data_IF_284523156852
#
_entry.id   IF_284523156852
#
_cell.length_a   1.000
_cell.length_b   1.000
_cell.length_c   1.000
_cell.angle_alpha   90.00
_cell.angle_beta   90.00
_cell.angle_gamma   90.00
#
_symmetry.space_group_name_H-M   'P 1'
#
loop_
_entity.id
_entity.type
_entity.pdbx_description
1 polymer ?
#
# COMPACT_ATOMS: atom_id res chain seq x y z
N UNK A 1 22.19 -19.98 -0.18
CA UNK A 1 21.34 -21.10 -0.36
C UNK A 1 19.67 -20.87 -0.41
N UNK A 2 18.71 -20.88 -1.37
CA UNK A 2 17.52 -20.38 -1.71
C UNK A 2 16.27 -20.06 -0.72
N UNK A 3 15.78 -19.31 -1.43
CA UNK A 3 14.43 -19.96 -0.62
C UNK A 3 13.49 -20.84 -1.20
N UNK A 4 12.70 -22.00 -0.55
CA UNK A 4 11.85 -23.39 -1.16
C UNK A 4 10.96 -22.82 -2.18
N UNK A 5 10.52 -24.18 -2.81
CA UNK A 5 9.29 -23.40 -3.82
C UNK A 5 8.17 -22.99 -2.48
N UNK A 6 7.60 -23.01 -1.50
CA UNK A 6 6.37 -23.14 -0.40
C UNK A 6 6.41 -21.67 -0.51
N UNK A 7 7.58 -20.89 -0.47
CA UNK A 7 7.90 -19.97 0.18
C UNK A 7 7.30 -18.89 -1.30
N UNK A 8 7.74 -19.22 -2.59
CA UNK A 8 7.69 -18.74 -3.72
C UNK A 8 6.23 -18.52 -3.70
N UNK A 9 5.58 -19.85 -3.74
CA UNK A 9 4.08 -19.75 -3.36
C UNK A 9 3.40 -19.04 -2.91
N UNK A 10 3.68 -18.81 -1.73
CA UNK A 10 3.40 -17.32 -0.43
C UNK A 10 3.21 -16.39 -1.26
N UNK A 11 4.47 -16.29 -2.22
CA UNK A 11 4.95 -14.32 -2.52
C UNK A 11 3.81 -14.58 -3.57
N UNK A 12 4.25 -15.81 -4.85
CA UNK A 12 2.90 -15.30 -5.86
C UNK A 12 1.46 -15.40 -5.44
N UNK A 13 0.96 -15.67 -4.65
CA UNK A 13 -0.11 -15.84 -4.04
C UNK A 13 -0.55 -14.48 -3.83
N UNK A 14 0.19 -14.07 -2.65
CA UNK A 14 0.39 -12.21 -2.66
C UNK A 14 0.20 -11.56 -3.53
N UNK A 15 1.63 -11.52 -4.80
CA UNK A 15 1.28 -10.92 -5.58
C UNK A 15 -0.23 -10.88 -6.85
N UNK A 16 -0.85 -12.23 -6.92
CA UNK A 16 -2.08 -11.91 -7.24
C UNK A 16 -3.56 -11.71 -6.73
N UNK A 17 -3.36 -11.82 -4.94
CA UNK A 17 -4.17 -11.47 -4.31
C UNK A 17 -4.18 -9.47 -4.47
N UNK A 18 -3.06 -9.16 -4.61
CA UNK A 18 -2.99 -7.56 -4.26
C UNK A 18 -3.58 -6.81 -5.82
N UNK A 19 -2.73 -7.77 -6.82
CA UNK A 19 -3.20 -7.51 -8.02
C UNK A 19 -4.40 -7.26 -8.42
N UNK A 20 -5.29 -8.63 -8.15
CA UNK A 20 -6.81 -8.79 -7.88
C UNK A 20 -7.34 -6.97 -7.33
N UNK A 21 -6.93 -6.45 -6.30
CA UNK A 21 -7.37 -5.45 -5.33
C UNK A 21 -6.87 -4.00 -6.21
N UNK A 22 -5.88 -4.58 -7.01
CA UNK A 22 -5.26 -2.96 -8.02
C UNK A 22 -6.13 -2.63 -9.10
N UNK A 23 -6.90 -4.15 -9.96
CA UNK A 23 -7.29 -4.06 -10.97
C UNK A 23 -8.15 -3.16 -10.88
N UNK A 24 -9.28 -2.55 -10.18
CA UNK A 24 -10.81 -2.68 -9.83
C UNK A 24 -10.57 -0.34 -9.82
N UNK A 25 -9.16 -0.20 -9.28
CA UNK A 25 -8.82 1.02 -8.81
C UNK A 25 -9.29 1.96 -10.02
N UNK A 26 -8.38 2.30 -11.34
CA UNK A 26 -8.80 2.89 -12.15
C UNK A 26 -10.16 3.36 -12.56
N UNK A 27 -11.09 1.76 -12.96
CA UNK A 27 -12.44 2.26 -13.24
C UNK A 27 -13.38 2.52 -11.62
N UNK A 28 -12.86 2.50 -10.28
CA UNK A 28 -13.72 2.49 -9.11
C UNK A 28 -14.52 4.26 -9.21
N UNK A 29 -13.67 4.78 -9.34
CA UNK A 29 -14.19 6.31 -9.19
C UNK A 29 -15.02 6.62 -10.50
N UNK A 30 -14.85 6.41 -11.44
CA UNK A 30 -15.73 6.65 -12.73
C UNK A 30 -17.34 6.06 -12.85
N UNK A 31 -17.25 4.81 -12.21
CA UNK A 31 -18.38 3.77 -12.10
C UNK A 31 -18.99 4.56 -11.10
N UNK A 32 -18.30 4.86 -9.96
CA UNK A 32 -19.55 5.63 -8.85
C UNK A 32 -19.92 6.93 -9.52
N UNK A 33 -19.12 7.72 -9.98
CA UNK A 33 -19.57 9.09 -10.84
C UNK A 33 -20.56 8.92 -11.96
N UNK A 34 -20.34 8.18 -12.87
CA UNK A 34 -21.07 8.39 -13.99
C UNK A 34 -22.49 7.37 -14.23
N UNK A 35 -21.81 5.92 -13.24
CA UNK A 35 -22.67 5.28 -14.00
C UNK A 35 -23.82 4.78 -12.60
N UNK A 36 -23.35 5.04 -11.35
CA UNK A 36 -23.99 5.02 -9.67
C UNK A 36 -24.87 6.15 -9.62
N UNK A 37 -24.10 7.61 -10.09
CA UNK A 37 -24.96 9.14 -10.18
C UNK A 37 -23.92 9.41 -8.70
N UNK A 38 -23.08 8.87 -7.94
CA UNK A 38 -22.58 9.40 -6.76
C UNK A 38 -21.85 10.83 -7.18
N UNK A 39 -21.73 11.16 -5.70
CA UNK A 39 -21.18 12.79 -5.85
C UNK A 39 -19.40 12.34 -5.53
N UNK A 40 -18.13 13.60 -5.48
CA UNK A 40 -17.49 13.18 -5.46
C UNK A 40 -16.88 13.27 -3.83
N UNK A 41 -17.83 13.68 -3.12
CA UNK A 41 -17.76 12.88 -1.85
C UNK A 41 -18.07 11.65 -1.65
N UNK A 42 -19.24 10.99 -2.19
CA UNK A 42 -19.29 9.43 -2.34
C UNK A 42 -18.21 8.66 -2.69
N UNK A 43 -17.48 9.12 -3.58
CA UNK A 43 -16.24 8.73 -3.91
C UNK A 43 -15.18 8.71 -3.09
N UNK A 44 -14.66 9.79 -2.29
CA UNK A 44 -14.36 9.98 -1.51
C UNK A 44 -14.42 9.07 -0.19
N UNK A 45 -15.66 8.68 0.47
CA UNK A 45 -15.94 8.07 0.83
C UNK A 45 -16.19 6.64 1.13
N UNK A 46 -16.14 5.99 -0.15
CA UNK A 46 -15.92 4.25 -0.62
C UNK A 46 -14.62 4.12 -1.03
N UNK A 47 -13.63 5.06 -1.71
CA UNK A 47 -12.31 4.75 -1.15
C UNK A 47 -11.67 5.03 0.16
N UNK A 48 -11.80 5.66 1.10
CA UNK A 48 -11.75 5.47 2.49
C UNK A 48 -12.32 4.32 3.25
N UNK A 49 -13.27 4.16 3.26
CA UNK A 49 -13.86 2.88 3.70
C UNK A 49 -13.39 1.91 4.02
N UNK A 50 -12.69 1.11 3.34
CA UNK A 50 -11.71 0.57 2.88
C UNK A 50 -10.45 0.77 3.74
N UNK A 51 -9.62 1.63 3.88
CA UNK A 51 -8.53 1.87 4.61
C UNK A 51 -9.20 1.94 6.51
N UNK A 52 -10.31 1.82 6.61
CA UNK A 52 -10.73 2.29 8.11
C UNK A 52 -11.40 0.41 8.08
N UNK A 53 -11.77 -0.20 7.45
CA UNK A 53 -12.25 -1.76 7.28
C UNK A 53 -10.46 -2.70 7.49
N UNK A 54 -9.87 -2.21 6.96
CA UNK A 54 -8.44 -2.71 7.02
C UNK A 54 -8.08 -2.37 8.10
N UNK A 55 -7.73 -1.23 8.70
CA UNK A 55 -7.36 -0.83 10.11
C UNK A 55 -8.23 -1.85 11.08
N UNK A 56 -9.25 -1.37 11.24
CA UNK A 56 -9.96 -1.99 12.29
C UNK A 56 -9.96 -4.06 12.36
N UNK A 57 -9.84 -4.55 10.93
CA UNK A 57 -9.72 -5.47 10.57
C UNK A 57 -8.40 -6.54 11.26
N UNK A 58 -7.38 -5.49 11.38
CA UNK A 58 -6.02 -5.73 11.93
C UNK A 58 -5.99 -6.21 13.27
N UNK A 59 -7.51 -5.88 13.85
CA UNK A 59 -7.69 -6.64 15.18
C UNK A 59 -8.08 -8.28 15.55
N UNK A 60 -8.18 -8.53 14.32
CA UNK A 60 -8.92 -10.28 14.12
C UNK A 60 -7.86 -10.82 13.16
N UNK A 61 -7.46 -9.88 12.25
CA UNK A 61 -6.25 -10.77 11.49
C UNK A 61 -5.15 -11.63 11.91
N UNK A 62 -4.70 -10.40 13.05
CA UNK A 62 -3.63 -10.97 13.66
C UNK A 62 -3.77 -12.25 14.74
N UNK A 63 -4.46 -12.11 15.75
CA UNK A 63 -4.84 -13.24 16.67
C UNK A 63 -5.67 -14.75 15.77
N UNK A 64 -6.15 -14.22 14.29
CA UNK A 64 -6.89 -15.16 13.74
C UNK A 64 -5.47 -15.97 13.29
N UNK A 65 -4.10 -15.54 12.66
CA UNK A 65 -3.32 -15.90 12.27
C UNK A 65 -2.23 -16.84 13.66
N UNK A 66 -2.32 -16.08 14.67
CA UNK A 66 -1.58 -16.59 15.59
C UNK A 66 -2.59 -17.83 16.24
N UNK A 67 -3.61 -18.12 16.34
CA UNK A 67 -4.78 -18.91 17.01
C UNK A 67 -4.96 -20.22 16.15
N UNK A 68 -5.27 -20.08 14.56
CA UNK A 68 -5.71 -20.97 13.69
C UNK A 68 -4.66 -21.27 12.78
N UNK A 69 -3.52 -20.41 12.59
CA UNK A 69 -2.47 -20.68 11.92
C UNK A 69 -2.59 -19.39 10.39
N UNK A 70 -1.30 -19.89 10.01
CA UNK A 70 -1.10 -18.60 9.19
C UNK A 70 -1.59 -18.68 7.50
N UNK A 71 -2.17 -19.89 7.60
CA UNK A 71 -2.70 -20.55 5.88
C UNK A 71 -4.15 -20.03 6.23
N UNK A 72 -4.81 -20.33 7.29
CA UNK A 72 -6.32 -20.03 7.42
C UNK A 72 -6.37 -18.40 7.41
N UNK A 73 -5.91 -18.03 7.80
CA UNK A 73 -5.34 -16.05 7.21
C UNK A 73 -5.71 -15.89 5.98
N UNK A 74 -4.41 -16.65 5.41
CA UNK A 74 -4.09 -16.05 4.18
C UNK A 74 -5.34 -16.50 3.56
N UNK A 75 -6.26 -17.64 3.63
CA UNK A 75 -7.52 -17.96 3.06
C UNK A 75 -8.55 -17.10 3.15
N UNK A 76 -8.49 -16.47 3.83
CA UNK A 76 -9.57 -15.95 4.81
C UNK A 76 -9.83 -14.35 4.26
N UNK A 77 -8.37 -13.96 3.65
CA UNK A 77 -8.34 -12.80 3.03
C UNK A 77 -8.60 -12.54 1.78
N UNK A 78 -8.17 -14.00 1.07
CA UNK A 78 -8.72 -14.55 -0.56
C UNK A 78 -10.23 -14.79 -0.64
N UNK A 79 -10.07 -15.27 0.08
CA UNK A 79 -12.10 -15.35 -0.06
C UNK A 79 -13.05 -13.85 0.01
N UNK A 80 -12.79 -13.06 0.90
CA UNK A 80 -13.07 -11.61 1.17
C UNK A 80 -12.86 -10.92 0.18
N UNK A 81 -11.87 -10.78 -0.33
CA UNK A 81 -11.33 -10.46 -1.76
C UNK A 81 -11.95 -10.76 -2.84
N UNK A 82 -12.16 -12.29 -3.14
CA UNK A 82 -13.05 -12.47 -4.41
C UNK A 82 -14.61 -12.10 -3.90
N UNK A 83 -14.81 -12.22 -2.77
CA UNK A 83 -16.46 -11.79 -2.38
C UNK A 83 -16.40 -10.39 -2.74
N UNK A 84 -15.64 -9.13 -2.51
CA UNK A 84 -15.33 -7.94 -3.18
C UNK A 84 -15.77 -7.95 -4.47
N UNK A 85 -14.89 -8.36 -5.16
CA UNK A 85 -15.11 -8.23 -6.76
C UNK A 85 -16.72 -8.89 -7.05
N UNK A 86 -17.13 -9.86 -6.63
CA UNK A 86 -18.64 -10.10 -6.35
C UNK A 86 -19.71 -9.62 -5.99
N UNK A 87 -19.21 -8.87 -5.13
CA UNK A 87 -20.12 -7.64 -4.41
C UNK A 87 -20.10 -6.11 -5.85
N UNK A 88 -18.74 -6.17 -6.08
CA UNK A 88 -19.24 -5.26 -7.39
C UNK A 88 -20.38 -4.97 -8.39
N UNK A 89 -20.23 -7.12 -8.43
CA UNK A 89 -21.01 -6.88 -10.18
C UNK A 89 -22.83 -7.53 -8.97
N UNK A 90 -22.72 -7.37 -8.04
CA UNK A 90 -24.53 -6.83 -7.63
C UNK A 90 -25.06 -5.61 -7.86
N UNK A 91 -26.01 -5.71 -8.67
CA UNK A 91 -27.47 -4.70 -8.75
C UNK A 91 -27.76 -3.90 -7.42
N UNK A 92 -26.78 -3.43 -6.71
CA UNK A 92 -27.41 -3.00 -5.36
C UNK A 92 -26.63 -1.32 -5.69
N UNK A 93 -26.09 -1.20 -6.66
CA UNK A 93 -25.51 0.35 -6.84
C UNK A 93 -24.59 0.65 -6.14
N UNK A 94 -24.51 1.86 -5.45
CA UNK A 94 -23.80 2.46 -4.02
C UNK A 94 -23.68 1.34 -3.10
N UNK A 95 -24.50 0.79 -2.65
CA UNK A 95 -24.36 -0.06 -1.42
C UNK A 95 -23.53 -1.45 -1.85
N UNK A 96 -23.11 -1.66 -3.16
CA UNK A 96 -22.40 -2.68 -3.81
C UNK A 96 -21.16 -2.13 -4.21
N UNK A 97 -20.78 -1.05 -4.39
CA UNK A 97 -19.39 -0.44 -3.94
C UNK A 97 -19.34 -0.31 -2.72
N UNK A 98 -20.02 -0.32 -1.35
CA UNK A 98 -19.45 0.19 -0.53
C UNK A 98 -19.24 -1.35 0.27
N UNK A 99 -19.76 -2.57 0.19
CA UNK A 99 -19.58 -3.65 0.17
C UNK A 99 -18.38 -4.32 -0.34
N UNK A 100 -17.79 -3.91 -1.26
CA UNK A 100 -17.09 -4.47 -2.13
C UNK A 100 -15.43 -3.97 -1.41
N UNK A 101 -16.03 -2.54 -1.09
CA UNK A 101 -14.66 -2.05 -0.40
C UNK A 101 -14.21 -2.21 0.67
N UNK A 102 -15.34 -2.56 1.88
CA UNK A 102 -15.19 -3.43 3.19
C UNK A 102 -15.03 -4.87 3.06
N UNK A 103 -15.64 -5.50 2.21
CA UNK A 103 -14.61 -7.36 1.93
C UNK A 103 -13.26 -6.72 1.42
N UNK A 104 -13.28 -5.60 0.62
CA UNK A 104 -11.70 -5.66 -0.07
C UNK A 104 -10.66 -5.13 1.33
N UNK A 105 -11.05 -4.23 2.35
CA UNK A 105 -10.68 -3.73 3.21
C UNK A 105 -10.31 -4.92 4.38
N UNK A 106 -10.86 -5.94 4.19
CA UNK A 106 -10.91 -7.08 5.78
C UNK A 106 -10.29 -8.18 5.00
N UNK A 107 -10.33 -8.19 4.04
CA UNK A 107 -9.45 -9.48 3.14
C UNK A 107 -7.90 -8.39 2.42
N UNK A 108 -7.72 -7.34 2.77
CA UNK A 108 -6.29 -7.15 2.41
C UNK A 108 -6.08 -7.10 3.94
N UNK A 109 -6.51 -6.36 5.29
CA UNK A 109 -5.55 -6.93 6.42
C UNK A 109 -5.76 -8.51 6.85
N UNK A 110 -6.03 -9.61 6.98
CA UNK A 110 -6.38 -10.53 6.37
C UNK A 110 -5.11 -11.09 5.43
N UNK A 111 -4.75 -10.74 4.27
CA UNK A 111 -3.98 -11.14 2.90
C UNK A 111 -2.72 -11.04 3.57
N UNK A 112 -2.61 -9.78 3.85
CA UNK A 112 -1.39 -8.88 4.50
C UNK A 112 -0.32 -9.68 5.37
N UNK A 113 -1.70 -9.97 6.99
CA UNK A 113 -0.68 -10.68 8.13
C UNK A 113 -0.66 -12.36 7.70
N UNK A 114 -1.12 -12.53 7.18
CA UNK A 114 -1.35 -14.30 6.84
C UNK A 114 0.08 -14.14 6.01
N UNK A 115 0.42 -13.62 4.85
CA UNK A 115 1.26 -13.27 4.00
C UNK A 115 2.57 -13.27 4.51
N UNK A 116 2.52 -12.31 5.45
CA UNK A 116 4.22 -11.55 6.51
C UNK A 116 4.12 -12.92 7.18
N UNK A 117 3.45 -13.25 8.49
CA UNK A 117 3.71 -14.32 9.15
C UNK A 117 4.04 -15.24 8.52
N UNK A 118 3.57 -15.81 7.55
CA UNK A 118 3.93 -17.03 6.65
C UNK A 118 5.32 -17.24 6.14
N UNK A 119 5.20 -15.74 5.62
CA UNK A 119 6.52 -16.36 4.58
C UNK A 119 7.83 -16.01 5.92
N UNK A 120 7.94 -15.47 7.21
CA UNK A 120 8.70 -15.08 8.36
C UNK A 120 9.27 -16.71 8.18
N UNK A 121 7.75 -17.35 9.01
CA UNK A 121 8.26 -18.67 9.58
C UNK A 121 8.39 -19.86 8.23
N UNK A 122 7.93 -19.41 7.34
CA UNK A 122 9.25 -20.42 6.20
C UNK A 122 10.52 -20.18 5.61
N UNK A 123 10.81 -18.59 6.13
CA UNK A 123 12.15 -18.62 5.88
C UNK A 123 12.90 -18.39 7.27
N UNK A 124 12.25 -18.69 8.22
CA UNK A 124 13.08 -18.61 9.79
C UNK A 124 13.51 -17.31 10.34
N UNK A 125 13.90 -17.30 11.53
CA UNK A 125 13.98 -15.68 12.04
C UNK A 125 15.26 -14.87 11.45
N UNK A 126 16.39 -15.85 10.90
CA UNK A 126 17.47 -15.30 10.18
C UNK A 126 17.63 -14.43 9.16
N UNK A 127 16.21 -14.79 8.56
CA UNK A 127 15.75 -14.30 7.07
C UNK A 127 15.17 -13.50 7.10
N UNK A 128 13.91 -13.06 8.32
CA UNK A 128 12.86 -12.43 8.62
C UNK A 128 12.82 -11.48 7.17
N UNK A 129 13.67 -10.71 7.94
CA UNK A 129 13.98 -8.94 7.03
C UNK A 129 13.84 -9.06 5.70
N UNK A 130 14.78 -10.68 5.19
CA UNK A 130 14.66 -10.57 3.35
C UNK A 130 13.43 -11.31 2.96
N UNK A 131 12.63 -11.83 3.79
CA UNK A 131 11.13 -12.48 3.75
C UNK A 131 10.25 -11.58 3.89
N UNK A 132 10.05 -10.73 4.42
CA UNK A 132 9.30 -9.11 4.61
C UNK A 132 9.52 -8.29 3.35
N UNK A 133 10.73 -8.41 2.72
CA UNK A 133 11.33 -7.78 1.53
C UNK A 133 10.51 -8.32 0.44
N UNK A 134 10.69 -9.62 0.13
CA UNK A 134 9.93 -10.09 -1.02
C UNK A 134 8.43 -9.88 -0.98
N UNK A 135 7.91 -10.12 0.48
CA UNK A 135 6.14 -9.76 0.84
C UNK A 135 5.43 -8.63 0.60
N UNK A 136 6.67 -7.77 0.81
CA UNK A 136 6.45 -6.36 0.42
C UNK A 136 6.18 -5.86 -1.20
N UNK A 137 7.69 -6.53 -1.76
CA UNK A 137 6.99 -6.61 -3.57
C UNK A 137 6.66 -7.17 -4.04
N UNK A 138 5.48 -8.38 -3.29
CA UNK A 138 4.41 -8.93 -3.96
C UNK A 138 3.51 -8.11 -3.69
N UNK A 139 3.28 -7.42 -2.46
CA UNK A 139 2.21 -6.56 -2.47
C UNK A 139 2.02 -5.56 -2.69
N UNK A 140 3.25 -4.97 -3.40
CA UNK A 140 3.75 -3.37 -4.33
C UNK A 140 3.08 -3.82 -5.10
N UNK A 141 3.84 -4.94 -5.86
CA UNK A 141 3.96 -5.22 -7.24
C UNK A 141 2.59 -5.69 -7.58
N UNK A 142 1.76 -6.23 -6.84
CA UNK A 142 0.34 -6.51 -7.50
C UNK A 142 -0.61 -5.55 -7.26
N UNK A 143 -0.15 -4.54 -6.49
CA UNK A 143 -1.14 -2.89 -6.61
C UNK A 143 -0.84 -2.00 -7.63
N UNK A 144 0.56 -2.14 -7.81
CA UNK A 144 0.98 -1.23 -9.28
C UNK A 144 0.74 -1.83 -10.27
N UNK A 145 0.45 -2.84 -10.44
CA UNK A 145 0.61 -3.37 -12.19
C UNK A 145 -0.69 -3.67 -12.27
N UNK A 146 -1.96 -3.57 -10.79
CA UNK A 146 -2.97 -3.94 -10.71
C UNK A 146 -4.30 -2.97 -12.16
N UNK A 147 -3.25 -1.73 -11.96
CA UNK A 147 -4.32 -0.60 -12.93
C UNK A 147 -4.04 -0.60 -14.28
N UNK A 148 -2.87 -1.03 -14.55
CA UNK A 148 -2.20 -1.27 -15.82
C UNK A 148 -2.99 -2.23 -16.33
N UNK A 149 -3.56 -3.83 -15.75
CA UNK A 149 -4.64 -4.51 -15.78
C UNK A 149 -5.42 -4.20 -15.97
N UNK A 150 -6.10 -3.45 -15.10
CA UNK A 150 -7.42 -2.95 -14.70
C UNK A 150 -7.73 -1.80 -15.92
N UNK A 151 -7.05 -1.30 -16.43
CA UNK A 151 -7.12 -0.45 -17.48
C UNK A 151 -7.53 -0.87 -19.09
N UNK A 152 -6.61 -2.08 -19.55
CA UNK A 152 -6.57 -2.37 -20.26
C UNK A 152 -8.08 -3.77 -20.31
N UNK A 153 -8.29 -3.89 -19.47
CA UNK A 153 -9.78 -4.55 -19.45
C UNK A 153 -10.99 -3.77 -19.64
N UNK A 154 -10.65 -2.21 -19.54
CA UNK A 154 -11.71 -1.53 -20.29
C UNK A 154 -13.00 -1.20 -19.07
N UNK A 155 -13.56 -2.11 -18.08
CA UNK A 155 -14.82 -1.59 -17.70
C UNK A 155 -14.78 -1.83 -16.58
N UNK A 156 -15.48 -1.47 -15.82
CA UNK A 156 -15.31 -2.13 -14.33
C UNK A 156 -16.06 -3.49 -13.65
N UNK A 157 -16.54 -4.13 -14.54
CA UNK A 157 -17.40 -5.51 -14.71
C UNK A 157 -16.04 -6.42 -14.89
N UNK A 158 -15.05 -6.05 -15.92
CA UNK A 158 -14.31 -6.74 -16.08
C UNK A 158 -13.08 -6.53 -15.23
N UNK A 159 -12.99 -5.55 -14.30
CA UNK A 159 -12.17 -5.29 -13.51
C UNK A 159 -12.43 -6.28 -12.17
N UNK A 160 -13.86 -5.86 -11.62
CA UNK A 160 -14.47 -6.54 -10.54
C UNK A 160 -14.25 -8.37 -11.20
N UNK A 161 -14.54 -8.77 -12.10
CA UNK A 161 -14.11 -10.41 -12.43
C UNK A 161 -13.09 -10.80 -12.17
N UNK A 162 -11.99 -10.02 -13.08
CA UNK A 162 -10.65 -10.10 -12.78
C UNK A 162 -10.38 -10.32 -11.24
N UNK A 163 -10.74 -9.35 -10.42
CA UNK A 163 -10.21 -9.42 -9.59
C UNK A 163 -10.63 -10.51 -8.21
N UNK A 164 -11.92 -11.02 -8.76
CA UNK A 164 -12.57 -12.50 -8.53
C UNK A 164 -11.71 -13.58 -8.69
N UNK A 165 -11.56 -13.65 -10.19
CA UNK A 165 -10.59 -14.58 -10.83
C UNK A 165 -9.49 -14.84 -9.71
N UNK A 166 -8.60 -13.54 -9.85
CA UNK A 166 -7.42 -13.77 -9.71
C UNK A 166 -7.15 -13.98 -8.15
N UNK A 167 -8.16 -13.80 -7.23
CA UNK A 167 -8.45 -13.94 -5.76
C UNK A 167 -8.32 -15.72 -5.58
N UNK A 168 -9.35 -16.23 -6.60
CA UNK A 168 -9.58 -17.57 -6.63
C UNK A 168 -8.43 -18.20 -7.19
N UNK A 169 -8.10 -17.81 -8.17
CA UNK A 169 -6.38 -18.78 -8.46
C UNK A 169 -5.54 -18.63 -7.17
N UNK A 170 -5.43 -17.34 -6.57
CA UNK A 170 -4.39 -17.21 -5.58
C UNK A 170 -4.92 -18.19 -4.06
N UNK A 171 -6.41 -18.51 -4.49
CA UNK A 171 -6.89 -19.46 -3.01
C UNK A 171 -6.21 -20.85 -3.76
N UNK A 172 -6.58 -21.21 -4.82
CA UNK A 172 -6.22 -22.51 -5.33
C UNK A 172 -4.51 -22.70 -5.23
N UNK A 173 -3.79 -22.01 -5.25
CA UNK A 173 -2.34 -21.92 -4.99
C UNK A 173 -2.04 -22.58 -3.86
N UNK A 174 -2.80 -21.51 -3.05
CA UNK A 174 -2.17 -21.84 -1.58
C UNK A 174 -3.12 -22.75 -0.77
N UNK A 175 -4.14 -23.43 -1.29
CA UNK A 175 -4.90 -24.39 -0.72
C UNK A 175 -3.81 -25.39 -0.50
N UNK A 176 -3.08 -25.66 -1.98
CA UNK A 176 -2.45 -26.78 -2.56
C UNK A 176 -1.29 -26.88 -1.39
N UNK A 177 -0.70 -25.81 -0.65
CA UNK A 177 0.69 -25.08 0.07
C UNK A 177 0.28 -26.33 1.48
N UNK A 178 1.27 -26.81 2.08
CA UNK A 178 1.24 -27.32 3.13
C UNK A 178 1.84 -26.34 4.06
N UNK A 179 0.89 -26.27 5.38
CA UNK A 179 1.21 -25.27 6.34
C UNK A 179 1.66 -26.48 7.89
N UNK A 180 2.48 -26.03 8.39
CA UNK A 180 3.44 -26.89 9.75
C UNK A 180 3.45 -26.04 10.87
N UNK A 181 1.76 -25.60 11.09
CA UNK A 181 1.89 -24.69 11.97
C UNK A 181 1.78 -25.07 13.73
N UNK A 182 2.99 -24.39 14.25
CA UNK A 182 2.79 -24.63 15.97
C UNK A 182 2.55 -23.82 16.32
N UNK A 183 1.58 -23.83 17.36
CA UNK A 183 1.08 -22.59 17.76
C UNK A 183 2.19 -22.10 18.41
N UNK A 184 2.27 -20.42 18.56
CA UNK A 184 3.76 -20.05 19.62
C UNK A 184 3.05 -19.59 20.75
N UNK A 185 3.73 -19.25 21.86
CA UNK A 185 3.72 -18.94 23.08
C UNK A 185 2.81 -17.39 23.23
N UNK A 186 1.60 -16.82 23.61
CA UNK A 186 1.50 -16.05 23.80
C UNK A 186 2.27 -14.70 23.46
N UNK A 187 2.38 -13.50 22.40
CA UNK A 187 3.88 -12.14 22.82
C UNK A 187 2.87 -12.09 24.14
N UNK A 188 4.12 -11.56 24.96
CA UNK A 188 4.37 -10.46 25.84
C UNK A 188 3.42 -9.10 25.47
N UNK A 189 2.69 -8.59 25.91
CA UNK A 189 1.94 -7.47 25.73
C UNK A 189 2.94 -6.21 25.99
N UNK A 190 3.37 -5.68 24.78
CA UNK A 190 3.91 -4.24 24.87
C UNK A 190 2.90 -3.29 24.72
N UNK A 191 3.75 -2.39 25.28
CA UNK A 191 2.29 -1.32 24.91
C UNK A 191 2.27 -1.26 23.23
N UNK A 192 0.83 -0.68 22.76
CA UNK A 192 0.05 -0.94 21.68
C UNK A 192 1.02 -0.15 20.47
N UNK A 193 1.43 1.09 21.01
CA UNK A 193 2.76 1.48 19.85
C UNK A 193 3.16 2.03 20.62
N UNK A 194 4.59 1.45 20.20
CA UNK A 194 5.72 1.96 20.65
C UNK A 194 6.31 3.76 19.94
N UNK A 195 6.59 4.37 21.29
CA UNK A 195 7.05 5.65 21.19
C UNK A 195 8.31 5.88 19.67
N UNK A 196 8.87 4.70 19.60
CA UNK A 196 10.07 4.92 18.61
C UNK A 196 9.32 4.70 17.31
N UNK A 197 8.25 4.05 16.98
CA UNK A 197 7.37 3.89 15.97
C UNK A 197 6.43 5.50 15.22
N UNK A 198 6.13 5.99 16.20
CA UNK A 198 5.10 7.60 16.33
C UNK A 198 5.81 8.19 15.11
N UNK A 199 7.21 9.00 15.34
CA UNK A 199 7.29 9.46 14.05
C UNK A 199 7.25 9.24 12.56
N UNK A 200 8.01 7.50 12.31
CA UNK A 200 8.14 6.70 11.28
C UNK A 200 6.49 7.00 10.45
N UNK A 201 5.49 6.13 11.76
CA UNK A 201 4.17 6.03 11.16
C UNK A 201 3.57 7.25 10.52
N UNK A 202 3.75 8.38 11.42
CA UNK A 202 2.91 10.23 10.84
C UNK A 202 4.00 10.58 9.50
N UNK A 203 5.15 9.81 9.24
CA UNK A 203 5.96 10.45 8.37
C UNK A 203 5.25 9.73 7.03
N UNK A 204 4.99 8.35 7.01
CA UNK A 204 4.72 7.22 6.01
C UNK A 204 3.21 7.45 5.94
N UNK A 205 2.20 8.35 7.22
CA UNK A 205 1.02 8.60 7.02
C UNK A 205 0.74 9.96 6.23
N UNK A 206 1.72 10.78 6.15
CA UNK A 206 0.91 12.08 5.78
C UNK A 206 1.55 11.94 4.16
N UNK A 207 2.69 10.81 3.68
CA UNK A 207 3.28 10.53 2.29
C UNK A 207 2.13 9.76 1.61
N UNK A 208 1.48 8.83 2.48
CA UNK A 208 0.30 8.02 1.93
C UNK A 208 -1.17 9.30 1.39
N UNK A 209 -1.63 10.90 2.25
CA UNK A 209 -2.35 11.51 1.48
C UNK A 209 -2.35 11.60 0.35
N UNK A 210 -1.54 12.06 -0.27
CA UNK A 210 -1.90 11.86 -1.92
C UNK A 210 -2.15 10.42 -2.47
N UNK A 211 -2.36 9.44 -1.99
CA UNK A 211 -2.85 8.21 -2.60
C UNK A 211 -4.00 8.28 -2.91
N UNK A 212 -5.74 8.67 -2.21
CA UNK A 212 -6.62 8.54 -1.99
C UNK A 212 -6.93 9.53 -3.21
N UNK A 213 -6.24 10.69 -3.15
CA UNK A 213 -6.54 11.43 -4.37
C UNK A 213 -5.92 11.13 -5.63
N UNK A 214 -5.17 10.34 -5.79
CA UNK A 214 -4.95 9.85 -7.00
C UNK A 214 -5.71 8.55 -7.67
N UNK A 215 -6.53 7.65 -6.41
CA UNK A 215 -6.79 6.72 -6.88
C UNK A 215 -8.52 6.88 -6.94
N UNK A 216 -8.81 7.89 -6.19
CA UNK A 216 -10.26 8.73 -6.61
C UNK A 216 -10.21 9.99 -7.46
N UNK A 217 -9.80 10.49 -7.73
CA UNK A 217 -9.91 11.77 -8.47
C UNK A 217 -8.62 11.76 -10.03
N UNK A 218 -7.56 11.44 -9.97
CA UNK A 218 -7.00 11.83 -10.77
C UNK A 218 -7.46 11.44 -11.95
N UNK A 219 -7.98 10.25 -12.64
CA UNK A 219 -9.21 10.48 -14.06
C UNK A 219 -10.25 11.18 -13.93
N UNK A 220 -10.86 11.58 -13.34
CA UNK A 220 -12.32 12.44 -12.88
C UNK A 220 -11.56 13.83 -13.38
N UNK A 221 -10.38 14.02 -12.71
CA UNK A 221 -9.94 15.94 -12.57
C UNK A 221 -9.52 15.78 -14.00
N UNK A 222 -8.33 15.00 -14.62
CA UNK A 222 -8.08 14.91 -16.40
C UNK A 222 -9.11 14.84 -17.27
N UNK A 223 -10.10 14.29 -16.71
CA UNK A 223 -11.43 14.20 -18.08
C UNK A 223 -11.92 15.08 -17.68
N UNK A 224 -12.35 16.19 -17.00
CA UNK A 224 -13.24 17.29 -16.68
C UNK A 224 -12.29 18.48 -17.35
N UNK A 225 -10.68 18.14 -17.82
CA UNK A 225 -10.30 18.74 -18.75
C UNK A 225 -9.95 18.49 -20.02
N UNK A 226 -10.84 17.51 -20.44
CA UNK A 226 -10.38 16.49 -22.01
C UNK A 226 -9.41 15.87 -22.06
N UNK A 227 -8.65 15.36 -21.14
CA UNK A 227 -7.64 14.67 -21.41
C UNK A 227 -7.76 13.33 -20.79
N UNK A 228 -6.36 12.37 -20.77
CA UNK A 228 -6.44 10.96 -20.88
C UNK A 228 -6.21 10.68 -19.08
N UNK A 229 -7.29 11.05 -18.29
CA UNK A 229 -7.06 10.49 -16.83
C UNK A 229 -6.45 8.84 -17.05
N UNK A 230 -6.99 7.71 -17.70
CA UNK A 230 -6.37 6.94 -17.62
C UNK A 230 -4.97 6.18 -17.77
N UNK A 231 -4.75 6.98 -18.84
CA UNK A 231 -3.18 7.05 -19.59
C UNK A 231 -2.05 7.66 -18.51
N UNK A 232 -2.92 8.95 -17.57
CA UNK A 232 -2.11 9.42 -16.48
C UNK A 232 -1.91 8.66 -15.44
N UNK A 233 -2.90 7.81 -15.08
CA UNK A 233 -3.38 6.72 -13.73
C UNK A 233 -2.08 5.19 -14.05
N UNK A 234 -2.31 4.79 -15.32
CA UNK A 234 -1.52 3.81 -15.93
C UNK A 234 -0.03 4.16 -15.47
N UNK A 235 0.51 5.46 -16.20
CA UNK A 235 1.74 6.09 -15.87
C UNK A 235 2.60 6.13 -14.31
N UNK A 236 1.54 6.63 -13.61
CA UNK A 236 1.76 7.05 -12.25
C UNK A 236 1.84 5.29 -11.69
N UNK A 237 1.23 4.31 -11.94
CA UNK A 237 1.53 2.87 -11.46
C UNK A 237 2.59 2.25 -11.93
N UNK A 238 2.50 2.61 -13.12
CA UNK A 238 3.91 1.63 -13.92
C UNK A 238 5.24 2.18 -13.74
N UNK A 239 5.31 3.64 -13.15
CA UNK A 239 6.56 4.15 -12.54
C UNK A 239 6.36 3.48 -11.02
N UNK A 240 5.61 3.54 -10.48
CA UNK A 240 5.59 2.89 -9.11
C UNK A 240 6.47 1.46 -9.10
N UNK A 241 5.18 0.88 -10.49
CA UNK A 241 5.97 -0.56 -9.94
C UNK A 241 7.88 -0.54 -10.64
N UNK A 242 8.27 0.42 -11.73
CA UNK A 242 9.39 0.44 -12.43
C UNK A 242 10.61 0.64 -11.41
N UNK A 243 10.57 2.08 -10.46
CA UNK A 243 10.96 2.47 -9.67
C UNK A 243 11.24 1.83 -8.27
N UNK A 244 10.03 0.35 -7.63
CA UNK A 244 10.68 -0.24 -6.60
C UNK A 244 11.45 -1.39 -7.38
N UNK A 245 11.05 -1.83 -8.44
CA UNK A 245 12.04 -3.17 -9.07
C UNK A 245 13.47 -2.69 -9.14
N UNK A 246 14.48 -1.39 -9.82
CA UNK A 246 15.18 -0.83 -10.10
C UNK A 246 15.46 -0.27 -9.05
N UNK A 247 14.93 0.85 -8.91
CA UNK A 247 15.69 1.28 -7.36
C UNK A 247 15.12 0.98 -5.56
N UNK A 248 14.38 0.30 -5.42
CA UNK A 248 13.98 -0.19 -4.03
C UNK A 248 15.11 -0.67 -2.96
N UNK A 249 15.62 -0.61 -3.64
CA UNK A 249 17.24 -1.25 -2.94
C UNK A 249 17.92 0.21 -2.50
N UNK A 250 18.07 1.51 -3.24
CA UNK A 250 18.52 2.36 -3.22
C UNK A 250 18.76 3.08 -1.81
N UNK A 251 18.05 3.55 -0.71
CA UNK A 251 17.88 3.75 0.48
C UNK A 251 18.85 3.04 1.44
N UNK A 252 19.64 1.38 0.71
CA UNK A 252 20.55 0.62 1.13
C UNK A 252 21.62 1.29 1.13
N UNK A 253 22.36 1.59 -0.59
CA UNK A 253 22.95 2.37 -0.99
C UNK A 253 23.51 3.72 -0.48
N UNK A 254 22.50 4.55 -0.86
CA UNK A 254 22.74 5.68 -0.66
C UNK A 254 21.76 6.32 0.97
N UNK A 255 21.95 7.58 1.55
CA UNK A 255 21.68 8.03 2.44
C UNK A 255 20.02 7.98 2.62
N UNK A 256 19.22 7.01 3.47
CA UNK A 256 18.05 6.95 3.19
C UNK A 256 17.24 8.44 2.94
N UNK A 257 17.89 9.47 4.19
CA UNK A 257 17.11 10.62 4.24
C UNK A 257 16.89 11.51 2.96
N UNK A 258 18.27 10.98 2.22
CA UNK A 258 18.61 11.80 0.98
C UNK A 258 16.97 11.25 0.30
N UNK A 259 16.94 10.16 0.06
CA UNK A 259 16.19 9.07 -1.28
C UNK A 259 14.56 9.50 -0.69
N UNK A 260 14.51 9.95 0.72
CA UNK A 260 13.23 10.22 1.47
C UNK A 260 13.00 11.63 0.96
N UNK A 261 13.75 12.61 1.25
CA UNK A 261 13.23 13.94 0.78
C UNK A 261 13.24 14.21 -0.78
N UNK A 262 14.08 13.63 -1.59
CA UNK A 262 14.13 13.63 -2.98
C UNK A 262 12.87 12.87 -3.46
N UNK A 263 12.44 11.70 -2.95
CA UNK A 263 11.11 11.32 -2.97
C UNK A 263 10.42 12.60 -3.01
N UNK A 264 9.96 12.78 -1.60
CA UNK A 264 8.98 13.81 -1.20
C UNK A 264 9.50 15.10 -2.56
N UNK A 265 9.89 15.55 -2.57
CA UNK A 265 10.30 16.85 -4.06
C UNK A 265 9.54 16.07 -5.30
N UNK A 266 9.95 15.01 -6.05
CA UNK A 266 9.52 14.21 -7.12
C UNK A 266 7.78 14.21 -7.13
N UNK A 267 7.53 13.88 -5.71
CA UNK A 267 6.13 13.70 -5.58
C UNK A 267 5.06 15.26 -5.14
N UNK A 268 5.80 16.40 -4.56
CA UNK A 268 5.35 17.57 -4.62
C UNK A 268 5.51 18.16 -6.08
N UNK A 269 6.38 18.10 -6.57
CA UNK A 269 6.22 18.42 -8.48
C UNK A 269 5.08 17.80 -9.08
N UNK A 270 5.14 16.42 -8.78
CA UNK A 270 3.85 15.67 -9.97
C UNK A 270 2.69 16.45 -8.71
N UNK A 271 2.24 15.98 -8.08
CA UNK A 271 0.88 16.70 -7.19
C UNK A 271 0.92 18.06 -7.69
N UNK A 272 1.27 19.25 -7.81
CA UNK A 272 1.46 20.51 -7.96
C UNK A 272 1.18 20.81 -9.85
N UNK A 273 2.04 20.13 -10.36
CA UNK A 273 1.81 20.10 -11.96
C UNK A 273 0.13 19.41 -12.30
N UNK A 274 -0.14 18.55 -11.57
CA UNK A 274 -1.34 17.24 -12.27
C UNK A 274 -2.17 18.33 -11.46
N UNK A 275 -2.40 19.59 -10.18
CA UNK A 275 -3.33 20.12 -9.74
C UNK A 275 -3.65 21.30 -10.75
N UNK A 276 -2.90 21.63 -12.13
CA UNK A 276 -3.51 22.69 -12.84
C UNK A 276 -4.25 21.88 -14.56
N UNK A 277 -3.74 20.80 -14.37
CA UNK A 277 -5.00 19.66 -15.31
C UNK A 277 -4.12 19.90 -16.67
N UNK A 278 -2.71 19.90 -16.61
CA UNK A 278 -1.65 20.25 -17.84
C UNK A 278 -2.48 19.74 -18.99
N UNK A 279 -1.74 19.83 -20.47
CA UNK A 279 -2.04 19.05 -21.52
C UNK A 279 -1.35 17.82 -21.41
N UNK A 280 -2.13 16.55 -22.60
CA UNK A 280 -1.83 15.37 -21.79
C UNK A 280 -0.52 14.80 -21.48
N UNK A 281 0.65 15.25 -22.93
CA UNK A 281 1.78 14.96 -22.20
C UNK A 281 2.43 15.19 -21.13
N UNK A 282 2.41 16.46 -20.71
CA UNK A 282 2.76 16.42 -19.40
C UNK A 282 1.99 16.14 -18.15
N UNK A 283 0.67 15.92 -18.10
CA UNK A 283 -0.06 15.26 -17.60
C UNK A 283 0.41 13.70 -17.03
N UNK A 284 0.42 13.08 -18.22
CA UNK A 284 1.22 11.66 -17.86
C UNK A 284 2.39 11.75 -17.48
N UNK A 285 3.71 12.68 -17.90
CA UNK A 285 4.58 12.78 -17.19
C UNK A 285 5.03 13.29 -15.85
N UNK A 286 3.77 14.30 -15.43
CA UNK A 286 3.36 14.70 -13.68
C UNK A 286 3.08 13.47 -12.82
N UNK A 287 2.48 12.40 -13.90
CA UNK A 287 2.10 11.36 -12.83
C UNK A 287 2.85 10.15 -12.37
N UNK A 288 3.78 10.21 -13.44
CA UNK A 288 4.82 9.49 -13.32
C UNK A 288 5.76 9.80 -12.76
N UNK A 289 6.30 11.06 -12.38
CA UNK A 289 7.37 11.64 -11.64
C UNK A 289 6.56 11.45 -10.58
N UNK A 290 5.28 11.70 -10.15
CA UNK A 290 4.36 11.29 -8.80
C UNK A 290 5.34 9.70 -8.46
N UNK A 291 5.00 8.83 -9.45
CA UNK A 291 5.21 6.86 -9.00
C UNK A 291 6.33 7.21 -8.67
N UNK A 292 7.49 7.50 -9.81
CA UNK A 292 8.95 7.75 -9.58
C UNK A 292 8.89 7.95 -8.18
N UNK A 293 8.77 9.07 -7.83
CA UNK A 293 8.76 9.91 -6.09
C UNK A 293 8.10 9.17 -5.01
N UNK A 294 6.76 8.42 -5.35
CA UNK A 294 6.27 7.50 -4.62
C UNK A 294 6.87 6.70 -3.93
N UNK A 295 8.11 6.02 -4.74
CA UNK A 295 8.44 4.44 -4.70
C UNK A 295 9.44 4.84 -3.87
N UNK A 296 9.69 5.79 -2.91
CA UNK A 296 11.37 6.19 -2.06
C UNK A 296 10.54 5.90 -0.95
N UNK A 297 9.83 6.68 0.05
CA UNK A 297 9.90 7.09 1.17
C UNK A 297 9.30 5.84 2.25
N UNK A 298 8.56 5.24 1.84
CA UNK A 298 8.08 3.57 2.19
C UNK A 298 9.53 2.94 2.64
N UNK A 299 10.40 2.40 1.83
CA UNK A 299 11.60 2.10 1.57
C UNK A 299 12.83 2.78 2.56
N UNK A 300 13.12 3.87 2.86
CA UNK A 300 13.66 4.65 3.26
C UNK A 300 13.33 4.75 4.79
N UNK A 301 11.97 4.91 5.39
CA UNK A 301 11.49 4.99 6.45
C UNK A 301 11.90 3.23 7.15
N UNK A 302 11.32 2.51 6.03
CA UNK A 302 11.66 1.34 6.70
C UNK A 302 13.34 0.29 7.21
N UNK A 303 13.54 1.00 6.18
CA UNK A 303 15.31 0.90 6.14
C UNK A 303 15.96 1.46 7.18
N UNK A 304 15.50 2.56 7.59
CA UNK A 304 16.02 3.42 8.77
C UNK A 304 15.53 3.24 10.47
N UNK A 305 14.25 2.41 10.36
CA UNK A 305 13.76 2.51 12.07
C UNK A 305 13.47 0.60 11.47
N UNK A 306 13.46 -0.41 11.09
CA UNK A 306 13.84 -1.33 11.12
C UNK A 306 15.02 -1.83 11.71
N UNK A 307 16.15 -1.38 11.37
CA UNK A 307 17.47 -1.29 12.16
C UNK A 307 17.67 -1.74 13.61
N UNK A 308 17.09 -0.28 13.90
CA UNK A 308 16.66 -0.24 15.61
C UNK A 308 15.75 -0.83 16.17
N UNK A 309 14.72 -1.73 15.41
CA UNK A 309 14.37 -2.60 16.18
C UNK A 309 14.45 -4.36 15.74
N UNK A 310 14.36 -4.83 16.98
CA UNK A 310 14.83 -6.53 17.18
C UNK A 310 14.30 -7.16 16.32
N UNK A 311 14.63 -8.10 15.55
CA UNK A 311 14.19 -9.05 14.50
C UNK A 311 12.96 -9.55 14.95
N UNK A 312 13.03 -9.93 16.08
CA UNK A 312 11.56 -10.72 16.30
C UNK A 312 10.29 -9.58 16.49
N UNK A 313 11.35 -7.79 16.34
CA UNK A 313 9.89 -7.37 16.43
C UNK A 313 9.50 -6.50 15.05
N UNK A 314 9.99 -6.93 14.00
CA UNK A 314 10.13 -6.09 13.31
C UNK A 314 8.64 -6.23 12.39
N UNK A 315 7.99 -7.07 12.50
CA UNK A 315 6.92 -7.70 11.38
C UNK A 315 5.74 -6.57 12.64
N UNK A 316 6.23 -6.65 13.86
CA UNK A 316 4.83 -6.16 14.79
C UNK A 316 5.44 -4.25 14.28
N UNK A 317 6.59 -3.90 14.12
CA UNK A 317 6.86 -2.66 13.84
C UNK A 317 6.45 -2.46 12.10
N UNK A 318 6.53 -3.01 11.56
CA UNK A 318 5.57 -3.06 10.30
C UNK A 318 4.03 -2.75 10.13
N UNK A 319 3.69 -3.48 11.09
CA UNK A 319 2.20 -3.61 11.50
C UNK A 319 1.84 -2.22 11.75
N UNK A 320 2.55 -1.57 12.59
CA UNK A 320 2.16 -0.48 13.75
C UNK A 320 2.28 0.53 12.61
N UNK A 321 3.39 0.63 11.40
CA UNK A 321 3.38 1.62 10.49
C UNK A 321 2.39 1.58 9.55
N UNK A 322 2.03 0.33 8.93
CA UNK A 322 0.97 0.20 8.20
C UNK A 322 -0.21 0.61 8.40
N UNK A 323 -0.54 0.76 9.97
CA UNK A 323 -1.61 1.30 10.67
C UNK A 323 -1.89 2.44 10.51
N UNK A 324 -0.74 3.05 10.56
CA UNK A 324 -0.52 4.87 10.51
C UNK A 324 -1.01 5.00 8.35
N UNK A 325 -0.41 3.81 7.84
CA UNK A 325 -0.91 4.45 6.51
C UNK A 325 -1.96 4.05 6.26
N UNK A 326 -3.09 3.26 6.93
CA UNK A 326 -4.28 2.62 6.83
C UNK A 326 -5.49 3.74 7.41
N UNK A 327 -4.79 4.42 8.48
CA UNK A 327 -5.59 5.73 9.11
C UNK A 327 -5.48 6.92 8.35
N UNK A 328 -4.30 7.14 7.57
CA UNK A 328 -3.78 8.72 6.96
C UNK A 328 -4.89 8.26 5.75
N UNK A 329 -4.57 7.54 5.19
CA UNK A 329 -5.35 7.32 3.73
C UNK A 329 -6.93 7.28 4.05
N UNK A 330 -7.58 6.46 5.31
CA UNK A 330 -8.88 6.55 5.55
C UNK A 330 -9.22 7.76 5.70
N UNK A 331 -8.81 8.77 6.50
CA UNK A 331 -9.13 10.12 6.77
C UNK A 331 -9.01 10.92 5.73
N UNK A 332 -7.94 10.70 4.66
CA UNK A 332 -7.48 11.83 3.55
C UNK A 332 -8.19 11.23 2.40
N UNK A 333 -8.99 10.04 2.54
CA UNK A 333 -10.01 10.09 1.30
C UNK A 333 -11.22 10.94 1.71
N UNK A 334 -11.46 10.86 2.96
CA UNK A 334 -12.96 11.67 3.41
C UNK A 334 -12.88 13.40 2.26
N UNK A 335 -11.52 13.93 3.78
CA UNK A 335 -10.90 14.56 3.26
C UNK A 335 -10.85 15.40 1.93
N UNK A 336 -10.35 14.48 1.55
CA UNK A 336 -10.28 14.69 -0.34
C UNK A 336 -11.58 14.80 -1.33
N UNK A 337 -12.69 14.40 -0.48
CA UNK A 337 -13.87 13.95 -1.45
C UNK A 337 -14.88 15.15 -1.19
N UNK A 338 -14.36 15.72 0.19
CA UNK A 338 -14.93 17.36 0.92
C UNK A 338 -14.35 18.10 -0.10
N UNK A 339 -13.24 18.48 0.09
CA UNK A 339 -12.64 19.39 -0.75
C UNK A 339 -12.93 19.30 -2.13
N UNK A 340 -13.33 18.25 -2.81
CA UNK A 340 -13.26 18.23 -4.52
C UNK A 340 -14.69 18.41 -4.85
N UNK A 341 -15.74 18.16 -3.82
CA UNK A 341 -16.91 18.65 -3.83
C UNK A 341 -17.04 20.19 -4.14
N UNK A 342 -16.38 20.56 -2.72
CA UNK A 342 -16.34 22.02 -2.05
C UNK A 342 -15.43 23.27 -3.64
N UNK A 343 -14.26 22.56 -3.47
CA UNK A 343 -13.52 23.53 -4.14
C UNK A 343 -12.55 22.80 -5.61
N UNK A 344 -13.39 21.59 -6.15
CA UNK A 344 -13.05 20.78 -7.12
C UNK A 344 -11.28 20.47 -6.74
N UNK A 345 -10.85 19.61 -7.50
CA UNK A 345 -10.19 18.67 -8.00
C UNK A 345 -9.15 18.87 -7.37
N UNK A 346 -8.64 20.47 -8.04
CA UNK A 346 -7.16 20.92 -7.90
C UNK A 346 -6.98 20.93 -6.62
N UNK A 347 -7.92 21.23 -5.81
CA UNK A 347 -7.64 21.94 -4.43
C UNK A 347 -7.65 20.38 -3.23
N UNK A 348 -8.16 19.37 -4.10
CA UNK A 348 -7.66 17.76 -3.61
C UNK A 348 -5.80 17.46 -3.32
N UNK A 349 -5.67 17.77 -5.07
CA UNK A 349 -4.51 17.92 -5.47
C UNK A 349 -3.57 18.57 -4.72
N UNK A 350 -3.61 19.52 -4.46
CA UNK A 350 -2.73 20.81 -3.93
C UNK A 350 -2.88 20.26 -2.08
N UNK A 351 -4.29 19.67 -1.67
CA UNK A 351 -3.87 19.23 -0.41
C UNK A 351 -3.14 17.94 0.26
N UNK A 352 -2.83 16.78 -1.11
CA UNK A 352 -1.73 16.15 -1.09
C UNK A 352 -0.05 16.67 -1.04
N UNK A 353 -0.08 17.55 -1.90
CA UNK A 353 1.36 18.37 -2.17
C UNK A 353 1.33 19.18 -0.52
N UNK A 354 0.70 19.89 0.06
CA UNK A 354 0.64 20.26 1.13
C UNK A 354 1.17 19.40 2.37
N UNK A 355 0.27 18.51 2.21
CA UNK A 355 0.36 17.01 3.81
C UNK A 355 1.88 16.87 3.38
N UNK A 356 3.06 16.59 1.95
CA UNK A 356 4.08 16.48 1.84
C UNK A 356 5.02 17.82 2.63
N UNK A 357 4.69 18.20 3.07
CA UNK A 357 5.40 19.76 3.81
C UNK A 357 5.49 18.76 5.33
N UNK A 358 4.40 18.25 5.72
CA UNK A 358 3.92 17.78 6.71
C UNK A 358 4.61 16.38 7.23
N UNK A 359 4.63 15.77 5.78
CA UNK A 359 5.93 14.27 5.78
C UNK A 359 7.18 15.07 6.30
N UNK A 360 7.76 15.63 5.57
CA UNK A 360 9.11 16.73 5.50
C UNK A 360 9.27 16.73 7.09
N UNK A 361 8.47 17.33 7.87
CA UNK A 361 9.08 17.83 9.26
C UNK A 361 8.93 16.39 10.06
N UNK A 362 7.75 15.36 10.02
CA UNK A 362 8.23 13.92 10.86
C UNK A 362 9.22 13.55 10.25
N UNK A 363 9.65 13.77 8.59
CA UNK A 363 10.90 12.58 8.08
C UNK A 363 12.28 13.11 8.85
N UNK A 364 12.07 14.50 8.89
CA UNK A 364 13.30 15.50 9.73
C UNK A 364 13.51 14.43 11.08
N UNK A 365 12.31 14.15 11.80
CA UNK A 365 12.75 13.59 13.40
C UNK A 365 13.23 12.10 12.97
N UNK A 366 12.54 11.11 12.42
CA UNK A 366 12.92 9.89 11.94
C UNK A 366 14.90 9.85 11.53
N UNK A 367 15.39 11.05 10.38
CA UNK A 367 16.46 10.80 10.35
C UNK A 367 17.48 11.63 11.54
N UNK A 368 16.97 12.09 12.03
CA UNK A 368 17.78 12.69 12.94
C UNK A 368 18.14 11.94 14.17
N UNK A 369 17.18 11.48 14.85
CA UNK A 369 17.44 10.28 15.71
C UNK A 369 18.02 9.45 15.13
N UNK A 370 18.61 9.14 14.04
CA UNK A 370 18.90 8.00 13.73
C UNK A 370 20.95 8.61 13.73
N UNK A 371 21.03 9.65 13.17
CA UNK A 371 22.13 9.89 13.54
C UNK A 371 22.74 10.34 15.02
N UNK A 372 22.24 10.62 15.91
CA UNK A 372 22.02 10.93 16.98
C UNK A 372 22.96 10.06 17.64
N UNK A 373 22.72 8.53 17.71
CA UNK A 373 23.50 7.29 18.17
C UNK A 373 25.07 7.22 17.74
N UNK A 374 26.27 7.77 18.18
CA UNK A 374 27.43 7.34 17.15
C UNK A 374 27.88 6.37 18.14
N UNK A 375 27.19 5.53 18.83
CA UNK A 375 28.26 4.08 19.47
C UNK A 375 27.43 2.86 18.53
N UNK A 376 26.52 2.95 18.15
CA UNK A 376 26.13 1.84 16.75
C UNK A 376 26.93 1.57 15.80
N UNK A 377 27.19 3.26 15.57
CA UNK A 377 27.83 3.35 14.19
C UNK A 377 29.18 2.78 14.54
N UNK A 378 30.14 3.20 15.42
CA UNK A 378 31.03 2.22 16.06
C UNK A 378 31.01 0.53 15.88
N UNK A 379 29.85 0.42 16.55
CA UNK A 379 30.21 -1.05 16.69
C UNK A 379 29.52 -2.11 15.39
N UNK A 380 29.26 -1.30 14.56
CA UNK A 380 28.66 -1.89 12.75
C UNK A 380 30.06 -1.73 12.18
N UNK A 381 31.10 -0.89 12.28
CA UNK A 381 32.34 -0.67 12.58
C UNK A 381 33.47 -1.61 12.34
N UNK A 382 33.47 -1.73 13.26
CA UNK A 382 34.02 -2.97 14.55
C UNK A 382 33.78 -4.58 13.96
N UNK A 383 32.77 -4.51 13.74
CA UNK A 383 31.94 -5.96 13.25
C UNK A 383 32.22 -6.57 11.54
N UNK A 384 32.76 -5.63 10.67
CA UNK A 384 32.86 -5.82 9.42
C UNK A 384 34.43 -5.98 9.06
N UNK A 385 34.89 -7.52 9.58
CA UNK A 385 36.47 -7.53 9.30
C UNK A 385 36.65 -7.58 8.34
N UNK A 386 35.92 -7.47 6.97
CA UNK A 386 36.60 -7.36 5.47
C UNK A 386 36.96 -5.98 5.05
N UNK A 387 37.45 -4.64 5.35
CA UNK A 387 38.08 -3.79 4.93
C UNK A 387 39.60 -3.99 5.15
#
# INVERSE_FOLDING_TARGET
VGFGAKFWWVIAATFFGFLGIGTVLPSLAPHIRHDLGGSDRTVGFVIGIFSFVALGSRFFSGPLADRRGRKPAFLTGLVSCGLAGLAYLLPLGLAGAYLGRCFQGFGEACLYTGAAAWAVEVAGIHRSGQALGYVSSGIWGGISAGPVVGHWLGSFERAAMMQAALAAIAFIIISRVPEDYQPHPKPVRGPWIPRALLAPGIAIGFVNVQYPVIAGFLILHLASHGNSGPAAFTAYAFMVLTARFFFGGLPDRINPAITFFAGLALMAVGLTVLAFAPSPPFAIAAAGILGLGFAFPWSAVASTTLRKVPEHERGSAVGVISAFYDLFVGVSSFAAGLIAKQYGYSAAFLMGAVALIAAAFAGRVVFRSASLNPTMAKELAEADPAR
#
